data_IF_218918720394
#
_entry.id   IF_218918720394
#
_cell.length_a   1.000
_cell.length_b   1.000
_cell.length_c   1.000
_cell.angle_alpha   90.00
_cell.angle_beta   90.00
_cell.angle_gamma   90.00
#
_symmetry.space_group_name_H-M   'P 1'
#
loop_
_entity.id
_entity.type
_entity.pdbx_description
1 polymer ?
#
# COMPACT_ATOMS: atom_id res chain seq x y z
N UNK A 1 -2.53 18.10 20.48
CA UNK A 1 -2.59 16.37 21.01
C UNK A 1 -3.05 15.98 19.47
N UNK A 2 -2.52 14.73 19.13
CA UNK A 2 -3.15 13.61 18.40
C UNK A 2 -3.34 12.70 19.09
N UNK A 3 -4.39 11.88 18.93
CA UNK A 3 -5.21 10.95 19.22
C UNK A 3 -5.57 9.77 17.90
N UNK A 4 -5.60 8.40 18.17
CA UNK A 4 -6.21 7.92 17.40
C UNK A 4 -7.56 7.07 17.32
N UNK A 5 -8.56 6.88 17.21
CA UNK A 5 -9.94 6.26 17.05
C UNK A 5 -10.20 5.18 15.99
N UNK A 6 -11.23 4.36 16.11
CA UNK A 6 -11.99 3.78 17.30
C UNK A 6 -10.44 2.65 17.68
N UNK A 7 -10.11 2.00 17.16
CA UNK A 7 -8.93 0.78 17.22
C UNK A 7 -8.50 0.73 16.24
N UNK A 8 -7.33 -0.25 16.22
CA UNK A 8 -6.38 -0.20 15.17
C UNK A 8 -7.19 -1.81 14.27
N UNK A 9 -7.66 -2.26 14.87
CA UNK A 9 -8.25 -3.59 14.26
C UNK A 9 -9.47 -3.41 13.04
N UNK A 10 -9.61 -2.36 13.05
CA UNK A 10 -10.86 -1.69 12.16
C UNK A 10 -10.52 -1.04 10.67
N UNK A 11 -11.02 -1.31 9.89
CA UNK A 11 -10.80 -0.61 8.57
C UNK A 11 -10.43 0.69 8.49
N UNK A 12 -12.07 1.41 9.43
CA UNK A 12 -12.13 2.85 9.70
C UNK A 12 -10.87 3.66 10.59
N UNK A 13 -10.05 2.88 11.42
CA UNK A 13 -9.22 3.28 12.03
C UNK A 13 -8.65 4.91 11.36
N UNK A 14 -8.54 5.51 12.47
CA UNK A 14 -7.68 7.01 11.95
C UNK A 14 -7.04 7.87 12.65
N UNK A 15 -6.85 8.99 12.65
CA UNK A 15 -6.17 10.23 13.50
C UNK A 15 -7.01 11.06 13.73
N UNK A 16 -7.15 11.96 14.68
CA UNK A 16 -7.81 13.17 14.71
C UNK A 16 -6.77 13.85 15.98
N UNK A 17 -7.29 15.33 16.07
CA UNK A 17 -6.18 16.35 16.85
C UNK A 17 -7.57 17.28 17.58
N UNK A 18 -6.62 17.53 19.05
CA UNK A 18 -6.75 18.20 19.47
C UNK A 18 -5.99 19.48 19.79
N UNK A 19 -6.46 20.68 19.31
CA UNK A 19 -5.58 22.32 19.33
C UNK A 19 -5.80 23.05 20.90
N UNK A 20 -4.46 23.51 21.24
CA UNK A 20 -4.22 24.00 22.60
C UNK A 20 -3.35 24.87 22.02
N UNK A 21 -3.21 26.31 23.59
CA UNK A 21 -2.08 27.41 23.29
C UNK A 21 -0.89 26.83 23.95
N UNK A 22 -1.09 25.72 25.34
CA UNK A 22 -0.83 24.96 25.78
C UNK A 22 -0.77 23.42 25.68
N UNK A 23 0.86 22.65 26.31
CA UNK A 23 0.56 21.57 26.28
C UNK A 23 -0.32 20.79 27.39
N UNK A 24 -0.82 21.04 28.42
CA UNK A 24 -1.43 20.72 29.28
C UNK A 24 -3.40 21.19 29.18
N UNK A 25 -3.14 21.81 27.93
CA UNK A 25 -4.55 22.40 27.87
C UNK A 25 -5.04 24.13 28.32
N UNK A 26 -6.01 24.54 28.21
CA UNK A 26 -7.47 23.21 27.47
C UNK A 26 -7.42 23.62 26.01
N UNK A 27 -7.79 21.83 26.04
CA UNK A 27 -8.01 21.35 24.48
C UNK A 27 -9.16 21.81 23.96
N UNK A 28 -9.02 22.33 22.07
CA UNK A 28 -10.55 22.48 21.72
C UNK A 28 -10.61 21.11 20.72
N UNK A 29 -11.56 20.64 20.31
CA UNK A 29 -11.60 19.99 18.89
C UNK A 29 -11.13 20.23 17.77
N UNK A 30 -10.64 19.59 17.30
CA UNK A 30 -10.30 20.12 15.40
C UNK A 30 -11.33 19.98 14.29
N UNK A 31 -11.99 21.01 13.68
CA UNK A 31 -12.96 21.15 13.24
C UNK A 31 -13.06 20.08 12.28
N UNK A 32 -11.68 19.95 11.46
CA UNK A 32 -11.87 18.90 9.79
C UNK A 32 -11.37 17.44 10.89
N UNK A 33 -11.28 17.22 11.84
CA UNK A 33 -11.03 15.67 12.50
C UNK A 33 -12.15 15.07 11.20
N UNK A 34 -11.36 13.54 10.45
CA UNK A 34 -10.56 13.31 11.34
C UNK A 34 -9.23 13.42 10.57
N UNK A 35 -7.80 13.72 11.06
CA UNK A 35 -6.94 14.77 9.83
C UNK A 35 -6.04 13.42 8.99
N UNK A 36 -6.75 11.94 9.48
CA UNK A 36 -5.43 10.99 8.62
C UNK A 36 -6.45 9.59 8.56
N UNK A 37 -7.22 9.52 7.80
CA UNK A 37 -8.25 8.52 7.51
C UNK A 37 -8.31 7.93 6.13
N UNK A 38 -8.47 6.42 6.06
CA UNK A 38 -8.19 5.69 4.99
C UNK A 38 -9.41 4.64 5.03
N UNK A 39 -10.33 4.32 4.59
CA UNK A 39 -11.42 3.27 4.92
C UNK A 39 -11.35 2.42 3.47
N UNK A 40 -10.75 2.84 2.55
CA UNK A 40 -10.85 1.78 1.41
C UNK A 40 -9.28 1.88 0.57
N UNK A 41 -9.41 0.40 -0.18
CA UNK A 41 -7.89 0.76 -1.32
C UNK A 41 -7.36 -0.40 -0.74
N UNK A 42 -6.10 -0.42 -0.87
CA UNK A 42 -5.34 -1.74 -0.62
C UNK A 42 -4.68 -1.85 0.55
N UNK A 43 -4.49 -0.89 1.43
CA UNK A 43 -4.46 -0.87 2.75
C UNK A 43 -5.31 0.03 3.57
N UNK A 44 -6.25 -0.56 4.46
CA UNK A 44 -6.95 0.19 5.28
C UNK A 44 -6.37 0.80 6.55
N UNK A 45 -6.83 1.81 7.15
CA UNK A 45 -6.62 2.51 8.23
C UNK A 45 -5.86 3.57 8.02
N UNK A 46 -5.54 4.43 9.13
CA UNK A 46 -4.26 5.50 8.55
C UNK A 46 -3.92 6.28 10.49
N UNK A 47 -4.21 4.96 11.58
CA UNK A 47 -4.35 5.35 13.13
C UNK A 47 -2.84 5.67 13.52
N UNK A 48 -2.83 5.29 14.56
CA UNK A 48 -1.68 4.72 15.56
C UNK A 48 -0.32 5.18 14.80
N UNK A 49 0.51 6.37 15.26
CA UNK A 49 1.85 6.31 15.03
C UNK A 49 1.96 7.53 15.57
N UNK A 50 3.26 8.36 14.28
CA UNK A 50 4.29 9.54 14.41
C UNK A 50 4.51 10.54 13.46
N UNK A 51 4.12 11.83 14.03
CA UNK A 51 4.22 12.69 12.85
C UNK A 51 5.74 13.55 13.06
N UNK A 52 6.78 13.39 12.34
CA UNK A 52 8.08 13.79 12.05
C UNK A 52 8.14 14.75 11.57
N UNK A 53 9.10 15.99 11.42
CA UNK A 53 9.93 16.64 10.73
C UNK A 53 10.43 16.10 9.52
N UNK A 54 10.16 16.34 8.54
CA UNK A 54 11.24 15.93 7.31
C UNK A 54 12.48 16.64 6.50
N UNK A 55 13.26 16.16 5.66
CA UNK A 55 13.78 17.21 5.07
C UNK A 55 12.71 18.20 4.41
N UNK A 56 12.98 19.65 4.50
CA UNK A 56 13.18 20.72 3.75
C UNK A 56 11.44 21.05 4.99
N UNK A 57 11.92 20.68 6.10
CA UNK A 57 11.20 21.10 7.15
C UNK A 57 9.15 20.30 6.81
N UNK A 58 9.27 19.47 5.87
CA UNK A 58 8.14 19.01 5.91
C UNK A 58 7.24 18.19 6.81
N UNK A 59 6.08 18.24 7.12
CA UNK A 59 5.89 17.22 8.27
C UNK A 59 5.54 15.77 7.23
N UNK A 60 5.43 14.73 7.83
CA UNK A 60 5.36 13.36 7.79
C UNK A 60 4.16 12.92 8.76
N UNK A 61 3.53 11.76 8.36
CA UNK A 61 3.19 11.39 9.52
C UNK A 61 3.09 9.79 9.33
N UNK A 62 3.94 8.76 10.15
CA UNK A 62 3.75 7.16 9.89
C UNK A 62 2.58 6.72 10.64
N UNK A 63 1.89 6.03 10.40
CA UNK A 63 0.62 5.45 11.17
C UNK A 63 0.59 3.82 10.66
N UNK A 64 0.59 3.25 11.47
CA UNK A 64 -0.16 1.69 11.67
C UNK A 64 -1.41 1.36 10.43
N UNK A 65 -1.77 0.60 9.65
CA UNK A 65 -2.80 -0.04 8.77
C UNK A 65 -2.82 -1.25 8.62
N UNK A 66 -4.04 -1.50 9.02
CA UNK A 66 -4.69 -3.19 9.58
C UNK A 66 -4.84 -3.68 8.25
N UNK A 67 -4.48 -5.24 8.64
CA UNK A 67 -4.19 -6.19 7.49
C UNK A 67 -5.17 -7.51 8.34
N UNK A 68 -5.15 -7.50 9.69
CA UNK A 68 -5.77 -8.62 10.78
C UNK A 68 -5.90 -9.83 10.21
N UNK A 69 -5.19 -10.65 9.27
CA UNK A 69 -5.91 -12.18 8.94
C UNK A 69 -4.86 -13.25 10.23
N UNK A 70 -3.96 -13.09 10.45
CA UNK A 70 -3.33 -14.30 11.08
C UNK A 70 -4.00 -13.74 12.49
N UNK A 71 -3.71 -12.59 12.88
CA UNK A 71 -4.33 -11.94 14.15
C UNK A 71 -4.76 -10.82 14.59
N UNK A 72 -5.49 -9.86 14.96
CA UNK A 72 -6.00 -8.62 14.87
C UNK A 72 -4.91 -7.67 15.23
N UNK A 73 -4.06 -7.97 15.33
CA UNK A 73 -3.13 -6.79 15.39
C UNK A 73 -1.55 -6.75 14.83
N UNK A 74 -1.87 -7.65 13.44
CA UNK A 74 -1.55 -8.37 12.14
C UNK A 74 -1.76 -6.55 11.10
N UNK A 75 -0.16 -5.99 11.11
CA UNK A 75 -0.44 -4.34 10.36
C UNK A 75 1.00 -4.22 9.67
N UNK A 76 0.57 -2.98 8.60
CA UNK A 76 1.85 -2.56 7.92
C UNK A 76 1.75 -1.11 8.24
N UNK A 77 2.98 -0.26 8.22
CA UNK A 77 3.16 1.20 8.29
C UNK A 77 2.95 1.99 7.18
N UNK A 78 2.26 2.78 6.65
CA UNK A 78 2.41 4.18 6.11
C UNK A 78 2.81 5.26 6.15
N UNK A 79 3.14 5.86 5.09
CA UNK A 79 3.88 7.12 5.71
C UNK A 79 3.44 8.49 4.62
N UNK A 80 2.54 9.71 5.22
CA UNK A 80 2.05 10.29 4.28
C UNK A 80 2.15 11.38 5.07
N UNK A 81 2.53 12.59 3.72
CA UNK A 81 2.98 13.72 4.07
C UNK A 81 1.26 14.97 4.66
N UNK A 82 1.82 15.45 6.11
CA UNK A 82 0.94 16.35 6.47
C UNK A 82 0.94 17.62 5.95
N UNK A 83 -0.06 18.47 5.87
CA UNK A 83 -0.30 19.47 5.39
C UNK A 83 -1.02 20.68 7.04
N UNK A 84 -0.68 21.85 6.77
CA UNK A 84 -1.78 22.55 7.44
C UNK A 84 -2.08 23.51 6.32
N UNK A 85 -3.76 23.66 6.62
CA UNK A 85 -4.48 24.89 5.09
C UNK A 85 -3.83 26.46 6.34
N UNK A 86 -5.21 27.34 5.69
CA UNK A 86 -4.70 28.67 6.27
C UNK A 86 -5.32 28.86 7.61
N UNK A 87 -5.82 28.20 7.52
CA UNK A 87 -6.46 28.19 9.30
C UNK A 87 -5.96 27.45 10.25
N UNK A 88 -4.93 26.71 9.62
CA UNK A 88 -4.00 26.14 10.79
C UNK A 88 -4.21 25.03 10.86
N UNK A 89 -5.34 24.06 10.09
CA UNK A 89 -5.66 22.88 10.62
C UNK A 89 -4.63 21.97 9.69
N UNK A 90 -4.20 21.20 10.64
CA UNK A 90 -3.25 19.72 10.03
C UNK A 90 -4.29 18.59 9.32
N UNK A 91 -3.85 18.38 8.38
CA UNK A 91 -4.19 17.30 7.23
C UNK A 91 -3.83 16.44 6.82
N UNK A 92 -4.20 15.50 6.04
CA UNK A 92 -3.48 14.60 4.87
C UNK A 92 -4.30 14.17 3.81
N UNK A 93 -3.35 13.98 2.59
CA UNK A 93 -4.37 13.33 1.68
C UNK A 93 -3.84 11.83 1.42
N UNK A 94 -5.13 11.26 2.00
CA UNK A 94 -4.94 9.77 1.11
C UNK A 94 -5.32 9.12 0.46
N UNK A 95 -5.73 10.31 -0.98
CA UNK A 95 -6.46 9.37 -2.45
C UNK A 95 -4.71 8.95 -3.03
N UNK A 96 -5.00 7.97 -3.79
CA UNK A 96 -3.87 6.97 -4.15
C UNK A 96 -3.03 6.67 -3.80
N UNK A 97 -3.12 7.02 -2.12
CA UNK A 97 -1.79 6.74 -1.39
C UNK A 97 -1.08 4.98 -1.20
N UNK A 98 -1.90 4.01 -1.38
CA UNK A 98 -1.22 2.75 -2.36
C UNK A 98 -0.81 2.69 -3.47
N UNK A 99 -0.86 4.13 -4.26
CA UNK A 99 -0.03 3.95 -5.48
C UNK A 99 1.58 5.12 -5.59
N UNK A 100 2.35 4.85 -6.33
CA UNK A 100 3.90 5.29 -5.80
C UNK A 100 3.55 6.92 -6.04
N UNK A 101 4.06 7.93 -5.17
CA UNK A 101 4.42 8.89 -4.72
C UNK A 101 6.21 9.04 -4.22
N UNK A 102 6.52 10.30 -4.88
CA UNK A 102 7.87 10.50 -5.19
C UNK A 102 8.34 10.92 -3.45
N UNK A 103 9.46 10.37 -2.85
CA UNK A 103 10.47 10.15 -1.30
C UNK A 103 10.19 11.59 -1.03
N UNK A 104 10.64 11.95 0.26
CA UNK A 104 11.08 13.20 0.84
C UNK A 104 12.15 14.03 0.45
N UNK A 105 13.08 12.84 -0.24
CA UNK A 105 14.35 13.43 -1.24
C UNK A 105 14.49 14.16 -2.38
N UNK A 106 13.14 13.97 -3.18
CA UNK A 106 12.62 14.73 -4.30
C UNK A 106 12.64 16.31 -4.24
N UNK A 107 13.18 16.67 -4.43
CA UNK A 107 12.78 18.45 -4.20
C UNK A 107 11.49 19.23 -4.95
N UNK A 108 11.11 19.33 -4.58
CA UNK A 108 9.27 20.06 -5.00
C UNK A 108 8.37 19.57 -5.21
N UNK A 109 8.74 17.72 -4.97
CA UNK A 109 7.63 16.19 -5.52
C UNK A 109 7.17 15.88 -4.66
N UNK A 110 7.91 16.39 -3.62
CA UNK A 110 7.92 15.33 -2.13
C UNK A 110 6.35 15.41 -1.70
N UNK A 111 6.43 13.79 -2.08
CA UNK A 111 4.77 13.52 -1.60
C UNK A 111 3.75 13.62 -2.44
N UNK A 112 3.97 14.15 -3.52
CA UNK A 112 3.16 13.73 -4.96
C UNK A 112 3.51 12.86 -5.53
N UNK A 113 1.93 12.45 -6.08
CA UNK A 113 1.58 11.32 -6.62
C UNK A 113 2.54 11.26 -7.92
N UNK A 114 2.89 10.22 -8.15
CA UNK A 114 3.57 9.84 -9.87
C UNK A 114 2.72 10.14 -10.80
N UNK A 115 1.70 9.81 -10.70
CA UNK A 115 0.53 9.33 -11.91
C UNK A 115 0.44 8.29 -12.19
N UNK A 116 1.50 7.39 -11.65
CA UNK A 116 1.85 5.88 -12.13
C UNK A 116 0.56 4.95 -11.67
N UNK A 117 -0.57 4.46 -12.55
CA UNK A 117 -1.57 3.58 -12.25
C UNK A 117 -1.30 2.01 -12.15
N UNK A 118 -2.27 1.21 -11.28
CA UNK A 118 -1.84 0.02 -11.50
C UNK A 118 -2.41 -0.60 -12.60
N UNK A 119 -1.12 -1.07 -13.29
CA UNK A 119 -1.69 -1.73 -14.53
C UNK A 119 -1.93 -3.38 -14.32
N UNK A 120 -1.83 -4.01 -13.46
CA UNK A 120 -2.03 -5.20 -13.42
C UNK A 120 -3.28 -5.36 -12.44
N UNK A 121 -4.26 -4.36 -12.21
CA UNK A 121 -5.67 -4.99 -11.40
C UNK A 121 -6.39 -5.71 -12.62
N UNK A 122 -6.65 -6.66 -11.95
CA UNK A 122 -7.68 -7.69 -12.80
C UNK A 122 -7.44 -7.95 -13.44
N UNK A 123 -6.26 -8.51 -13.90
CA UNK A 123 -5.27 -8.54 -15.22
C UNK A 123 -5.74 -10.44 -15.48
N UNK A 124 -5.31 -11.00 -16.18
CA UNK A 124 -5.35 -12.47 -16.69
C UNK A 124 -3.85 -12.97 -16.30
N UNK A 125 -4.09 -13.53 -15.06
CA UNK A 125 -2.90 -14.68 -14.61
C UNK A 125 -2.49 -16.23 -14.37
N UNK A 126 -1.92 -16.69 -15.05
CA UNK A 126 -1.34 -17.87 -15.00
C UNK A 126 -0.06 -17.56 -13.70
N UNK A 127 -0.44 -19.03 -13.08
CA UNK A 127 0.21 -19.55 -11.65
C UNK A 127 0.93 -21.17 -12.07
N UNK A 128 2.04 -21.74 -12.00
CA UNK A 128 2.63 -22.84 -11.65
C UNK A 128 1.85 -23.87 -11.09
N UNK A 129 1.42 -23.39 -9.80
CA UNK A 129 0.00 -24.19 -8.83
C UNK A 129 -0.61 -23.61 -8.00
N UNK A 130 -1.40 -23.93 -7.42
CA UNK A 130 -1.98 -23.05 -6.65
C UNK A 130 -3.24 -24.39 -5.51
N UNK A 131 -2.85 -23.66 -3.78
CA UNK A 131 -4.47 -24.77 -3.37
C UNK A 131 -5.42 -23.89 -3.49
N UNK A 132 -6.57 -24.53 -3.84
CA UNK A 132 -7.64 -24.90 -3.50
C UNK A 132 -8.14 -22.94 -4.02
N UNK A 133 -8.62 -22.48 -2.23
CA UNK A 133 -9.44 -21.38 -2.71
C UNK A 133 -8.26 -19.92 -2.67
N UNK A 134 -7.18 -20.34 -2.84
CA UNK A 134 -6.02 -19.43 -2.49
C UNK A 134 -5.62 -19.48 -4.18
N UNK A 135 -6.47 -18.86 -4.68
CA UNK A 135 -6.04 -18.74 -6.56
C UNK A 135 -5.30 -17.59 -6.78
N UNK A 136 -4.33 -17.96 -8.20
CA UNK A 136 -3.10 -16.77 -8.34
C UNK A 136 -3.64 -15.69 -8.87
N UNK A 137 -5.49 -15.16 -9.07
CA UNK A 137 -6.19 -14.01 -9.26
C UNK A 137 -6.30 -12.78 -7.96
N UNK A 138 -5.83 -13.48 -7.38
CA UNK A 138 -6.11 -13.02 -5.71
C UNK A 138 -4.62 -12.21 -5.67
N UNK A 139 -3.88 -11.88 -6.64
CA UNK A 139 -2.78 -11.35 -6.77
C UNK A 139 -2.51 -9.89 -7.50
N UNK A 140 -3.64 -10.12 -7.71
CA UNK A 140 -3.97 -8.81 -8.76
C UNK A 140 -5.71 -8.21 -8.61
N UNK A 141 -5.98 -7.95 -7.04
CA UNK A 141 -7.41 -7.58 -6.60
C UNK A 141 -6.91 -6.80 -5.90
N UNK A 142 -6.03 -6.16 -5.81
CA UNK A 142 -6.64 -4.91 -5.09
C UNK A 142 -6.41 -4.93 -3.61
N UNK A 143 -6.53 -6.77 -2.50
CA UNK A 143 -6.96 -6.59 -1.76
C UNK A 143 -5.41 -7.17 -0.89
N UNK A 144 -5.21 -6.83 0.38
CA UNK A 144 -3.98 -7.53 0.94
C UNK A 144 -4.34 -8.75 1.83
N UNK A 145 -5.43 -8.50 1.81
CA UNK A 145 -6.28 -9.75 3.11
C UNK A 145 -6.59 -11.32 2.02
N UNK A 146 -6.31 -11.05 0.51
CA UNK A 146 -6.48 -12.55 -0.24
C UNK A 146 -5.24 -12.60 -0.34
N UNK A 147 -4.53 -13.83 -1.28
CA UNK A 147 -3.30 -14.33 -1.56
C UNK A 147 -3.29 -15.62 -2.25
N UNK A 148 -2.66 -15.89 -3.06
CA UNK A 148 -2.33 -16.99 -3.75
C UNK A 148 -1.03 -17.58 -3.14
N UNK A 149 -0.91 -18.95 -2.94
CA UNK A 149 -0.24 -19.90 -2.23
C UNK A 149 -0.16 -20.91 -3.24
N UNK A 150 1.38 -21.38 -3.35
CA UNK A 150 1.57 -22.73 -4.00
C UNK A 150 1.94 -23.69 -3.40
N UNK A 151 1.63 -25.00 -4.17
CA UNK A 151 1.57 -26.13 -3.62
C UNK A 151 2.68 -26.36 -2.75
N UNK A 152 3.77 -25.83 -3.61
CA UNK A 152 5.24 -26.11 -3.07
C UNK A 152 5.83 -24.70 -2.88
N UNK A 153 6.87 -24.81 -1.90
CA UNK A 153 7.73 -23.99 -2.32
C UNK A 153 9.40 -24.47 -2.68
N UNK A 154 9.25 -23.52 -3.81
CA UNK A 154 10.74 -24.33 -4.84
C UNK A 154 10.85 -23.36 -5.42
N UNK A 155 11.83 -23.61 -6.28
CA UNK A 155 12.67 -22.52 -7.42
C UNK A 155 11.80 -22.68 -8.70
N UNK A 156 10.70 -23.64 -8.39
CA UNK A 156 10.03 -23.89 -10.05
C UNK A 156 8.48 -22.99 -9.87
N UNK A 157 8.36 -22.94 -8.60
CA UNK A 157 7.06 -21.34 -8.37
C UNK A 157 6.99 -20.70 -9.37
N UNK A 158 6.31 -20.12 -10.20
CA UNK A 158 5.91 -18.93 -11.21
C UNK A 158 4.68 -18.63 -11.34
N UNK A 159 4.62 -16.98 -11.55
CA UNK A 159 3.60 -16.74 -12.19
C UNK A 159 3.49 -15.93 -13.66
N UNK A 160 2.41 -15.83 -14.64
CA UNK A 160 2.59 -14.98 -15.78
C UNK A 160 1.22 -14.24 -15.42
N UNK A 161 1.72 -12.77 -15.76
CA UNK A 161 0.50 -11.69 -15.86
C UNK A 161 0.20 -11.01 -17.02
N UNK A 162 -0.70 -11.14 -18.29
CA UNK A 162 -1.12 -10.86 -19.12
C UNK A 162 -1.92 -9.66 -19.01
N UNK A 163 -0.81 -8.65 -19.12
CA UNK A 163 -1.73 -6.84 -19.34
C UNK A 163 -3.13 -6.41 -20.27
N UNK A 164 -2.78 -7.77 -20.75
CA UNK A 164 -4.34 -8.14 -21.98
C UNK A 164 -3.66 -6.81 -23.13
N UNK A 165 -3.37 -5.71 -23.34
CA UNK A 165 -2.68 -4.49 -24.02
C UNK A 165 -1.01 -4.21 -23.47
N UNK A 166 -0.54 -4.06 -23.93
CA UNK A 166 1.02 -3.06 -24.09
C UNK A 166 0.59 -2.20 -22.98
N UNK A 167 1.98 -2.08 -22.23
CA UNK A 167 1.72 -0.47 -21.23
C UNK A 167 3.15 -0.88 -21.21
N UNK A 168 3.49 1.34 -20.83
CA UNK A 168 4.93 0.91 -19.79
C UNK A 168 4.72 1.00 -18.32
N UNK A 169 6.13 0.21 -18.17
CA UNK A 169 5.90 -0.02 -16.52
C UNK A 169 6.98 1.25 -15.96
N UNK A 170 6.93 1.44 -15.06
CA UNK A 170 7.42 2.23 -14.22
C UNK A 170 8.01 1.60 -12.66
N UNK A 171 7.38 0.67 -12.76
CA UNK A 171 7.62 0.06 -11.12
C UNK A 171 7.01 -1.15 -10.64
N UNK A 172 7.72 -2.10 -9.79
CA UNK A 172 6.63 -2.92 -9.59
C UNK A 172 7.03 -3.43 -7.94
N UNK A 173 5.56 -4.04 -7.21
CA UNK A 173 5.83 -3.75 -5.78
C UNK A 173 5.30 -5.71 -5.39
N UNK A 174 6.24 -6.21 -4.94
CA UNK A 174 5.51 -7.40 -4.47
C UNK A 174 4.98 -7.59 -3.09
N UNK A 175 4.07 -8.35 -2.57
CA UNK A 175 3.38 -8.22 -1.21
C UNK A 175 3.49 -9.87 -0.69
N UNK A 176 4.36 -9.86 -0.21
CA UNK A 176 4.14 -11.57 0.40
C UNK A 176 3.46 -11.42 1.87
N UNK A 177 2.50 -12.71 1.82
CA UNK A 177 1.61 -12.79 2.85
C UNK A 177 2.31 -13.54 3.85
N UNK A 178 2.25 -13.45 5.22
CA UNK A 178 2.65 -14.54 6.35
C UNK A 178 1.58 -15.81 6.14
N UNK A 179 1.71 -16.89 5.68
CA UNK A 179 0.99 -18.02 5.64
C UNK A 179 1.66 -19.00 6.62
N UNK A 180 1.28 -19.38 7.55
CA UNK A 180 1.89 -20.56 8.30
C UNK A 180 3.22 -20.83 8.69
N UNK A 181 4.26 -19.46 8.61
CA UNK A 181 5.65 -19.33 8.68
C UNK A 181 6.36 -20.06 9.65
N UNK A 182 5.70 -20.40 10.76
CA UNK A 182 5.78 -21.05 12.15
C UNK A 182 6.99 -19.80 12.83
N UNK A 183 7.39 -19.05 12.21
CA UNK A 183 7.86 -17.70 12.83
C UNK A 183 7.90 -17.07 13.33
N UNK A 184 8.45 -16.91 14.50
CA UNK A 184 8.22 -16.13 15.99
C UNK A 184 9.74 -15.39 16.69
N UNK A 185 8.52 -13.98 16.13
CA UNK A 185 10.04 -13.15 16.91
C UNK A 185 10.87 -12.36 15.84
N UNK A 186 11.74 -11.67 16.14
CA UNK A 186 13.08 -11.52 15.20
C UNK A 186 14.01 -12.90 14.86
N UNK A 187 14.28 -13.10 13.51
CA UNK A 187 15.19 -14.23 13.55
C UNK A 187 16.13 -13.31 12.29
N UNK A 188 17.30 -13.53 12.50
CA UNK A 188 18.07 -13.05 11.59
C UNK A 188 18.49 -14.25 10.26
N UNK A 189 18.85 -13.72 9.41
CA UNK A 189 18.97 -14.14 7.99
C UNK A 189 17.99 -14.36 7.27
N UNK A 190 16.55 -13.85 7.74
CA UNK A 190 15.67 -14.52 6.59
C UNK A 190 15.76 -13.10 5.48
N UNK A 191 15.53 -13.89 4.59
CA UNK A 191 15.61 -12.98 3.25
C UNK A 191 14.55 -14.02 2.21
N UNK A 192 13.77 -13.01 0.92
CA UNK A 192 13.30 -13.36 0.18
C UNK A 192 13.73 -13.25 -1.02
N UNK A 193 14.25 -13.67 -2.14
CA UNK A 193 14.73 -13.55 -3.46
C UNK A 193 13.55 -14.15 -4.56
N UNK A 194 13.66 -13.26 -5.31
CA UNK A 194 13.27 -13.80 -6.91
C UNK A 194 13.85 -12.55 -7.68
N UNK A 195 13.79 -13.12 -8.70
CA UNK A 195 14.50 -12.67 -10.35
C UNK A 195 14.81 -10.89 -9.86
N UNK A 196 14.28 -10.00 -9.67
CA UNK A 196 14.74 -8.81 -9.30
C UNK A 196 15.32 -8.71 -8.18
N UNK A 197 15.01 -9.08 -6.79
CA UNK A 197 16.30 -8.53 -5.71
C UNK A 197 15.26 -9.49 -4.81
N UNK A 198 16.47 -9.52 -3.77
CA UNK A 198 16.64 -10.12 -2.68
C UNK A 198 16.13 -9.57 -1.15
N UNK A 199 14.85 -9.04 -1.47
CA UNK A 199 14.19 -8.74 0.03
C UNK A 199 12.48 -8.76 -0.35
N UNK A 200 12.19 -8.93 1.28
CA UNK A 200 10.50 -8.92 1.26
C UNK A 200 9.86 -7.66 1.16
N UNK A 201 8.75 -7.79 0.63
CA UNK A 201 8.06 -6.68 0.35
C UNK A 201 7.64 -5.79 -0.83
N UNK A 202 9.01 -6.20 -0.92
CA UNK A 202 9.53 -4.85 -2.28
C UNK A 202 9.05 -4.09 -3.09
N UNK A 203 9.09 -2.83 -3.31
CA UNK A 203 8.79 -1.75 -3.92
C UNK A 203 10.35 -1.56 -4.99
N UNK A 204 10.16 -1.81 -6.14
CA UNK A 204 11.29 -1.85 -6.91
C UNK A 204 11.05 -0.53 -8.74
N UNK A 205 11.44 0.40 -8.32
CA UNK A 205 11.18 1.51 -9.25
C UNK A 205 12.51 1.05 -10.36
N UNK A 206 12.15 0.71 -11.35
CA UNK A 206 12.92 0.65 -12.72
C UNK A 206 13.64 1.41 -13.09
N UNK A 207 15.01 1.57 -13.46
CA UNK A 207 16.11 2.36 -14.31
C UNK A 207 15.36 3.38 -15.11
N UNK A 208 14.60 2.23 -16.19
CA UNK A 208 14.43 2.48 -17.40
C UNK A 208 12.66 2.33 -17.55
N UNK A 209 11.57 2.65 -17.55
CA UNK A 209 10.12 2.24 -18.09
C UNK A 209 10.18 1.30 -19.12
N UNK A 210 9.73 0.09 -19.03
CA UNK A 210 9.12 -0.81 -19.81
C UNK A 210 8.17 -0.98 -20.39
N UNK A 211 8.54 -1.54 -22.02
CA UNK A 211 6.85 -1.01 -22.61
C UNK A 211 6.96 -3.23 -22.70
N UNK A 212 5.49 -3.20 -21.82
CA UNK A 212 5.93 -4.64 -22.03
C UNK A 212 4.05 -5.00 -21.87
N UNK A 213 3.35 -6.42 -22.41
CA UNK A 213 2.42 -6.92 -22.26
C UNK A 213 2.29 -7.98 -21.55
N UNK A 214 3.55 -8.83 -20.59
CA UNK A 214 3.62 -9.86 -20.25
C UNK A 214 4.80 -9.49 -18.96
N UNK A 215 4.03 -9.85 -18.10
CA UNK A 215 4.68 -9.90 -16.43
C UNK A 215 5.04 -11.60 -15.91
N UNK A 216 6.53 -11.52 -15.54
CA UNK A 216 6.45 -12.67 -14.36
C UNK A 216 7.68 -12.70 -13.30
N UNK A 217 7.13 -13.17 -12.93
CA UNK A 217 7.86 -13.39 -11.26
C UNK A 217 8.24 -15.08 -11.47
N UNK A 218 9.29 -14.92 -10.78
CA UNK A 218 9.75 -16.74 -10.85
C UNK A 218 10.52 -17.00 -9.26
N UNK A 219 9.88 -17.64 -8.45
CA UNK A 219 10.30 -17.84 -7.14
C UNK A 219 11.98 -18.28 -7.04
N UNK A 220 12.74 -17.70 -6.10
CA UNK A 220 14.47 -18.24 -6.22
C UNK A 220 14.17 -19.02 -4.73
N UNK A 221 13.72 -18.09 -3.59
CA UNK A 221 13.61 -18.85 -2.41
C UNK A 221 12.92 -17.84 -1.21
N UNK A 222 11.94 -18.52 -0.94
CA UNK A 222 10.91 -18.08 0.46
C UNK A 222 11.49 -18.86 1.94
N UNK A 223 11.88 -18.04 2.60
CA UNK A 223 11.89 -18.39 4.15
C UNK A 223 10.69 -19.69 4.87
N UNK A 224 9.85 -19.33 4.54
CA UNK A 224 8.41 -19.43 4.92
C UNK A 224 8.42 -21.01 4.88
N UNK A 225 7.62 -22.01 5.22
CA UNK A 225 7.37 -23.39 4.59
C UNK A 225 6.25 -23.52 3.33
N UNK A 226 5.36 -22.11 3.12
CA UNK A 226 4.47 -21.40 1.82
C UNK A 226 5.04 -20.64 1.22
N UNK A 227 5.33 -20.59 -0.33
CA UNK A 227 5.16 -19.32 -0.72
C UNK A 227 3.84 -19.19 -0.85
N UNK A 228 3.69 -17.35 -0.37
CA UNK A 228 2.75 -16.94 -0.15
C UNK A 228 2.12 -15.27 -0.78
N UNK A 229 1.57 -15.07 -1.81
CA UNK A 229 2.06 -13.52 -2.13
C UNK A 229 -0.18 -13.04 -1.98
N UNK A 230 0.26 -12.12 -1.36
CA UNK A 230 -0.93 -11.41 -1.35
C UNK A 230 -1.52 -10.13 -2.79
N UNK A 231 -0.53 -9.48 -3.19
CA UNK A 231 -0.26 -9.04 -4.55
C UNK A 231 0.99 -8.68 -5.33
N UNK A 232 1.29 -8.80 -6.73
CA UNK A 232 1.74 -8.50 -7.55
C UNK A 232 1.23 -7.19 -8.07
N UNK A 233 1.71 -5.88 -7.85
CA UNK A 233 1.19 -4.47 -7.87
C UNK A 233 2.58 -3.88 -9.62
N UNK A 234 1.94 -3.70 -10.53
CA UNK A 234 2.80 -3.11 -11.39
C UNK A 234 2.06 -2.33 -12.11
N UNK A 235 2.88 -1.13 -11.45
CA UNK A 235 2.74 0.82 -11.73
C UNK A 235 3.12 0.91 -13.31
N UNK A 236 2.26 1.75 -13.47
CA UNK A 236 2.45 1.85 -15.15
C UNK A 236 1.54 2.80 -15.54
N UNK A 237 1.61 3.26 -16.88
CA UNK A 237 0.63 3.69 -18.02
C UNK A 237 0.35 2.60 -18.78
N UNK A 238 -1.14 2.43 -19.30
CA UNK A 238 -1.37 1.46 -19.81
C UNK A 238 -1.62 2.67 -21.31
N UNK A 239 -1.48 1.96 -22.68
CA UNK A 239 -1.56 2.30 -23.73
C UNK A 239 -3.23 2.48 -24.06
N UNK A 240 -4.13 1.92 -23.87
CA UNK A 240 -5.40 2.09 -23.93
C UNK A 240 -6.33 2.66 -24.23
N UNK A 241 -7.60 3.59 -24.08
CA UNK A 241 -8.01 4.33 -24.04
C UNK A 241 -8.36 5.10 -22.82
N UNK A 242 -7.98 6.67 -23.08
CA UNK A 242 -8.29 7.41 -21.63
C UNK A 242 -9.49 8.03 -21.24
N UNK A 243 -9.72 7.37 -20.17
CA UNK A 243 -10.69 7.91 -19.53
C UNK A 243 -11.90 9.46 -19.78
N UNK A 244 -13.30 9.41 -19.81
CA UNK A 244 -13.59 10.54 -20.60
C UNK A 244 -13.88 11.42 -19.34
N UNK A 245 -13.59 12.61 -19.44
CA UNK A 245 -13.71 13.25 -18.43
C UNK A 245 -15.21 13.11 -18.43
N UNK A 246 -15.19 13.32 -16.58
CA UNK A 246 -16.56 13.09 -15.68
C UNK A 246 -17.27 14.33 -15.88
N UNK A 247 -18.49 14.50 -16.60
CA UNK A 247 -18.77 15.93 -16.69
C UNK A 247 -20.18 15.96 -15.31
N UNK A 248 -20.69 15.44 -15.15
CA UNK A 248 -21.63 15.49 -14.02
C UNK A 248 -21.32 14.82 -12.82
N UNK A 249 -20.48 15.60 -12.10
CA UNK A 249 -20.28 14.73 -10.34
C UNK A 249 -20.89 15.61 -9.54
N UNK A 250 -22.13 14.67 -8.80
CA UNK A 250 -22.94 15.24 -7.72
C UNK A 250 -22.87 15.08 -6.57
N UNK A 251 -21.88 15.64 -5.71
CA UNK A 251 -21.42 15.76 -4.27
C UNK A 251 -22.54 15.73 -3.43
N UNK A 252 -22.62 14.44 -2.82
CA UNK A 252 -23.91 14.67 -1.76
C UNK A 252 -23.15 14.52 -0.46
N UNK A 253 -23.09 15.60 0.69
CA UNK A 253 -22.51 15.46 2.18
C UNK A 253 -23.81 15.51 2.68
N UNK A 254 -23.56 14.75 3.59
CA UNK A 254 -24.78 14.06 4.52
C UNK A 254 -23.85 15.10 5.60
N UNK A 255 -24.95 15.86 6.41
CA UNK A 255 -24.85 16.31 7.67
C UNK A 255 -24.38 14.48 9.01
N UNK A 256 -23.12 14.63 9.26
CA UNK A 256 -23.20 14.06 10.67
C UNK A 256 -24.07 13.79 11.42
#
# INVERSE_FOLDING_TARGET
MQYAAPGTEFNVYGDGVYISDSPLGPYRYAPNNPISYKSDGFMNGAGHGSTVIGPKNKYWHFASMAVSINVNWERRICMFPIYFDKDRLMYTNTSFDDYPHYTPAIARKMGEFTEWMLISYKKSVKASSYYDKYKPENIVDENVKTFWITEKNDDKQWIEIDLLNIGTVYAIQINYHDYQSNIYGKVQGLYHSYFIEDVPNDYVELDFPQIVRYIRYKNIHVPTPKLSISDLRIFGRGHGQVPVKIKNLVVNRYTD
#
